data_IF_663211507565
#
_entry.id   IF_663211507565
#
_cell.length_a   1.000
_cell.length_b   1.000
_cell.length_c   1.000
_cell.angle_alpha   90.00
_cell.angle_beta   90.00
_cell.angle_gamma   90.00
#
_symmetry.space_group_name_H-M   'P 1'
#
loop_
_entity.id
_entity.type
_entity.pdbx_description
1 polymer ?
#
# COMPACT_ATOMS: atom_id res chain seq x y z
N UNK A 1 6.72 5.74 -7.05
CA UNK A 1 6.43 6.40 -5.73
C UNK A 1 5.98 5.44 -4.80
N UNK A 2 6.44 5.72 -3.41
CA UNK A 2 5.72 4.80 -2.46
C UNK A 2 4.48 5.30 -1.61
N UNK A 3 3.48 4.62 -1.86
CA UNK A 3 2.20 4.70 -1.96
C UNK A 3 1.61 4.28 -0.20
N UNK A 4 1.46 4.91 0.54
CA UNK A 4 0.96 4.63 2.15
C UNK A 4 -0.42 4.68 1.83
N UNK A 5 -1.10 3.90 2.45
CA UNK A 5 -2.58 3.47 2.27
C UNK A 5 -3.27 3.49 3.60
N UNK A 6 -4.21 4.28 3.84
CA UNK A 6 -5.09 4.27 5.25
C UNK A 6 -6.41 4.01 5.47
N UNK A 7 -7.20 3.05 5.97
CA UNK A 7 -8.24 3.44 5.88
C UNK A 7 -9.19 4.39 6.68
N UNK A 8 -10.13 4.67 5.62
CA UNK A 8 -10.61 6.19 5.98
C UNK A 8 -12.23 5.73 6.95
N UNK A 9 -12.25 4.42 7.45
CA UNK A 9 -13.01 4.17 8.66
C UNK A 9 -12.94 4.72 9.65
N UNK A 10 -12.12 5.45 10.33
CA UNK A 10 -11.49 5.88 11.60
C UNK A 10 -12.28 7.42 11.37
N UNK A 11 -12.66 7.55 12.79
CA UNK A 11 -12.36 8.97 12.89
C UNK A 11 -11.65 9.96 12.60
N UNK A 12 -11.96 11.34 12.09
CA UNK A 12 -11.47 12.64 11.65
C UNK A 12 -9.60 12.51 12.61
N UNK A 13 -10.00 12.20 14.05
CA UNK A 13 -8.84 12.23 15.12
C UNK A 13 -7.91 11.48 14.89
N UNK A 14 -8.14 9.79 14.27
CA UNK A 14 -7.39 8.97 14.12
C UNK A 14 -6.38 9.14 12.67
N UNK A 15 -7.99 9.81 11.56
CA UNK A 15 -6.83 10.01 10.19
C UNK A 15 -5.88 11.19 10.27
N UNK A 16 -6.37 12.03 11.92
CA UNK A 16 -5.19 12.92 11.86
C UNK A 16 -4.03 12.25 12.41
N UNK A 17 -4.14 11.57 13.17
CA UNK A 17 -2.65 10.98 14.12
C UNK A 17 -1.94 10.12 12.80
N UNK A 18 -2.56 9.32 12.14
CA UNK A 18 -1.89 8.51 11.25
C UNK A 18 -1.51 9.78 10.65
N UNK A 19 -1.84 10.49 9.91
CA UNK A 19 -1.52 11.48 8.67
C UNK A 19 -0.17 12.25 9.31
N UNK A 20 0.12 12.39 10.46
CA UNK A 20 0.89 12.96 11.82
C UNK A 20 1.99 12.13 11.46
N UNK A 21 1.81 10.96 11.74
CA UNK A 21 2.57 10.00 12.53
C UNK A 21 3.65 9.90 11.04
N UNK A 22 2.72 9.57 9.96
CA UNK A 22 3.47 9.39 8.53
C UNK A 22 3.95 10.31 8.05
N UNK A 23 3.88 11.58 8.22
CA UNK A 23 4.40 12.76 8.12
C UNK A 23 6.17 13.07 8.80
N UNK A 24 5.94 12.49 10.35
CA UNK A 24 6.96 12.55 11.26
C UNK A 24 8.17 11.35 10.42
N UNK A 25 7.95 10.77 10.01
CA UNK A 25 8.90 9.28 9.80
C UNK A 25 8.97 9.18 8.79
N UNK A 26 8.20 9.28 7.47
CA UNK A 26 8.46 8.69 6.23
C UNK A 26 9.16 10.27 5.91
N UNK A 27 10.53 10.58 5.29
CA UNK A 27 11.16 11.42 4.37
C UNK A 27 10.86 11.70 2.92
N UNK A 28 11.09 12.24 2.37
CA UNK A 28 10.82 12.23 0.82
C UNK A 28 9.53 11.90 0.17
N UNK A 29 9.51 11.95 -1.40
CA UNK A 29 8.22 11.96 -1.78
C UNK A 29 7.45 10.92 -1.74
N UNK A 30 6.33 11.08 -1.00
CA UNK A 30 5.38 9.49 -0.56
C UNK A 30 4.07 10.38 -0.97
N UNK A 31 2.76 9.38 -1.41
CA UNK A 31 1.95 9.60 -1.74
C UNK A 31 1.09 9.46 -0.54
N UNK A 32 0.19 9.54 -0.25
CA UNK A 32 -0.64 8.99 0.94
C UNK A 32 -1.82 9.19 0.29
N UNK A 33 -2.40 8.04 0.18
CA UNK A 33 -4.15 7.44 -0.12
C UNK A 33 -5.36 7.16 1.39
N UNK A 34 -5.64 7.78 1.08
CA UNK A 34 -7.33 7.94 2.12
C UNK A 34 -8.39 7.30 1.59
N UNK A 35 -8.70 5.47 1.39
CA UNK A 35 -9.56 4.94 0.46
C UNK A 35 -10.79 4.19 2.02
N UNK A 36 -11.83 3.67 1.57
CA UNK A 36 -12.48 3.01 2.22
C UNK A 36 -12.15 1.60 2.30
N UNK A 37 -11.83 1.65 0.68
CA UNK A 37 -11.29 -0.26 0.48
C UNK A 37 -9.95 -0.03 -0.14
N UNK A 38 -8.97 -0.56 0.00
CA UNK A 38 -7.77 -0.51 -0.37
C UNK A 38 -7.52 -1.63 -1.56
N UNK A 39 -8.62 -2.17 -2.32
CA UNK A 39 -8.88 -3.06 -3.21
C UNK A 39 -9.17 -2.00 -4.28
N UNK A 40 -9.47 -1.04 -4.29
CA UNK A 40 -9.93 0.23 -5.03
C UNK A 40 -8.89 1.49 -5.65
N UNK A 41 -7.35 1.14 -4.84
CA UNK A 41 -6.41 1.67 -4.76
C UNK A 41 -5.78 0.71 -5.69
N UNK A 42 -4.85 1.77 -7.23
CA UNK A 42 -4.22 1.43 -8.34
C UNK A 42 -2.71 1.00 -7.60
N UNK A 43 -2.32 -0.17 -8.21
CA UNK A 43 -0.87 -0.69 -7.65
C UNK A 43 -0.68 -1.84 -8.05
N UNK A 44 1.05 -2.23 -8.01
CA UNK A 44 1.40 -3.51 -8.77
C UNK A 44 1.36 -4.12 -7.43
N UNK A 45 1.61 -4.04 -6.15
CA UNK A 45 1.29 -4.85 -5.44
C UNK A 45 0.67 -3.96 -3.62
N UNK A 46 -0.11 -4.27 -3.59
CA UNK A 46 -0.52 -4.24 -1.86
C UNK A 46 -0.10 -5.18 -1.10
N UNK A 47 0.88 -4.27 -0.11
CA UNK A 47 1.81 -5.32 0.99
C UNK A 47 0.53 -4.74 2.16
N UNK A 48 -0.28 -5.62 2.75
CA UNK A 48 -0.83 -5.70 4.17
C UNK A 48 -0.70 -6.89 4.68
N UNK A 49 -1.23 -6.62 6.11
CA UNK A 49 -0.83 -7.47 7.36
C UNK A 49 -2.08 -8.44 7.44
N UNK A 50 -3.93 -7.98 6.87
CA UNK A 50 -4.51 -8.60 6.67
C UNK A 50 -5.05 -9.51 5.81
N UNK A 51 -5.03 -10.69 5.77
CA UNK A 51 -4.75 -11.56 4.81
C UNK A 51 -6.20 -11.80 3.44
N UNK A 52 -6.73 -10.86 3.80
CA UNK A 52 -8.19 -11.11 3.29
C UNK A 52 -8.41 -9.51 3.13
N UNK A 53 -8.10 -9.19 1.72
CA UNK A 53 -8.79 -7.88 1.48
C UNK A 53 -10.35 -7.75 0.43
N UNK A 54 -10.77 -7.18 0.92
CA UNK A 54 -12.67 -6.85 0.92
C UNK A 54 -12.47 -6.35 -0.55
N UNK A 55 -13.27 -7.18 -1.73
CA UNK A 55 -13.28 -7.05 -2.91
C UNK A 55 -14.97 -6.43 -3.31
N UNK A 56 -14.93 -5.02 -3.34
CA UNK A 56 -16.59 -4.48 -3.40
C UNK A 56 -17.10 -4.68 -4.69
N UNK A 57 -15.83 -4.68 -5.69
CA UNK A 57 -16.10 -4.42 -7.29
C UNK A 57 -15.88 -5.74 -7.88
N UNK A 58 -15.59 -7.02 -6.89
CA UNK A 58 -15.17 -8.38 -7.11
C UNK A 58 -13.97 -8.61 -7.63
N UNK A 59 -12.95 -7.71 -8.08
CA UNK A 59 -11.63 -7.86 -8.59
C UNK A 59 -10.79 -6.52 -7.47
N UNK A 60 -9.38 -6.67 -7.25
CA UNK A 60 -8.58 -5.56 -6.96
C UNK A 60 -7.89 -5.22 -7.83
N UNK A 61 -8.37 -3.71 -8.30
CA UNK A 61 -7.59 -2.84 -8.81
C UNK A 61 -6.12 -3.20 -9.00
N UNK A 62 -4.80 -3.64 -7.76
CA UNK A 62 -3.79 -3.61 -7.69
C UNK A 62 -3.24 -5.58 -7.98
N UNK A 63 -1.99 -5.25 -8.67
CA UNK A 63 -1.92 -6.41 -8.91
C UNK A 63 -1.99 -8.06 -8.77
N UNK A 64 -0.89 -7.90 -7.19
CA UNK A 64 -0.91 -8.81 -5.91
C UNK A 64 -1.27 -8.45 -5.11
N UNK A 65 -1.23 -9.59 -4.21
CA UNK A 65 -1.38 -9.40 -2.89
C UNK A 65 -0.52 -9.90 -1.97
N UNK A 66 0.42 -9.22 -0.76
CA UNK A 66 1.60 -9.50 -0.72
C UNK A 66 1.52 -9.85 0.76
N UNK A 67 1.38 -10.41 1.96
CA UNK A 67 0.80 -10.90 3.11
C UNK A 67 2.26 -10.38 4.11
N UNK A 68 2.46 -9.33 4.87
CA UNK A 68 3.50 -9.06 5.84
C UNK A 68 3.37 -9.66 7.24
N UNK A 69 4.02 -10.45 7.44
CA UNK A 69 3.37 -11.82 8.39
C UNK A 69 3.34 -10.95 9.72
N UNK A 70 2.58 -11.27 10.42
CA UNK A 70 1.95 -11.07 11.87
C UNK A 70 1.64 -12.25 12.69
N UNK A 71 2.13 -12.50 14.11
CA UNK A 71 1.43 -13.39 15.07
C UNK A 71 0.18 -13.52 14.59
N UNK A 72 -0.78 -12.85 14.36
CA UNK A 72 -2.53 -13.37 13.99
C UNK A 72 -2.23 -13.71 12.69
N UNK A 73 -1.75 -13.51 11.40
CA UNK A 73 -2.31 -13.90 10.34
C UNK A 73 -1.24 -15.39 10.08
N UNK A 74 0.02 -15.88 10.63
CA UNK A 74 0.62 -17.12 10.36
C UNK A 74 -0.24 -18.37 10.14
N UNK A 75 -1.50 -18.55 10.55
CA UNK A 75 -1.95 -19.69 9.83
C UNK A 75 -2.86 -19.41 8.26
N UNK A 76 -2.78 -18.23 7.70
CA UNK A 76 -3.13 -18.25 6.34
C UNK A 76 -2.23 -18.51 5.19
N UNK A 77 -2.81 -19.70 4.59
CA UNK A 77 -1.84 -19.95 3.49
C UNK A 77 -2.16 -19.50 2.44
N UNK A 78 -1.01 -18.37 1.94
CA UNK A 78 -1.11 -17.72 0.77
C UNK A 78 -0.02 -17.96 0.15
N UNK A 79 0.45 -17.48 -1.10
CA UNK A 79 1.31 -17.78 -2.04
C UNK A 79 2.59 -16.90 -1.58
N UNK A 80 2.22 -15.34 -1.30
CA UNK A 80 3.06 -14.17 -1.39
C UNK A 80 3.26 -13.73 -0.03
N UNK A 81 4.23 -13.79 1.02
CA UNK A 81 4.49 -13.40 2.10
C UNK A 81 5.76 -12.82 2.54
N UNK A 82 6.49 -11.97 3.05
CA UNK A 82 7.32 -11.11 4.12
C UNK A 82 6.90 -11.24 5.08
N UNK A 83 8.19 -11.99 6.09
CA UNK A 83 8.41 -11.79 7.33
C UNK A 83 8.94 -10.49 7.96
N UNK A 84 9.28 -9.43 7.02
CA UNK A 84 10.39 -8.31 7.41
C UNK A 84 10.40 -7.00 6.34
N UNK A 85 10.52 -5.75 6.93
CA UNK A 85 10.92 -4.79 5.62
C UNK A 85 12.48 -5.29 4.52
N UNK A 86 13.13 -5.95 5.25
CA UNK A 86 14.03 -6.05 4.45
C UNK A 86 14.16 -7.06 3.52
N UNK A 87 13.40 -7.95 3.17
CA UNK A 87 12.27 -9.21 2.31
C UNK A 87 11.22 -7.85 1.61
N UNK A 88 11.01 -6.84 1.87
CA UNK A 88 10.25 -6.38 0.80
C UNK A 88 11.01 -5.49 0.12
N UNK A 89 12.34 -5.12 0.55
CA UNK A 89 13.66 -4.16 -0.45
C UNK A 89 13.49 -4.97 -1.60
N UNK A 90 14.37 -6.57 -1.38
CA UNK A 90 14.26 -7.00 -2.28
C UNK A 90 13.11 -7.44 -3.52
N UNK A 91 12.22 -7.66 -2.85
CA UNK A 91 10.95 -7.58 -3.97
C UNK A 91 10.50 -6.28 -4.86
N UNK A 92 10.94 -4.84 -3.74
CA UNK A 92 10.79 -3.84 -4.48
C UNK A 92 11.66 -3.45 -5.57
N UNK A 93 13.07 -4.09 -5.50
CA UNK A 93 14.17 -3.19 -6.52
C UNK A 93 13.77 -4.52 -7.49
N UNK A 94 13.53 -5.48 -7.29
CA UNK A 94 13.29 -6.43 -8.79
C UNK A 94 11.70 -6.08 -9.61
N UNK A 95 11.21 -5.06 -8.86
CA UNK A 95 10.09 -4.54 -9.77
C UNK A 95 10.01 -3.54 -10.15
N UNK A 96 10.69 -2.13 -9.85
CA UNK A 96 11.62 -0.97 -10.27
C UNK A 96 11.89 -1.19 -12.05
N UNK A 97 12.88 -2.18 -12.02
CA UNK A 97 13.28 -2.53 -13.59
C UNK A 97 12.32 -2.63 -14.38
N UNK A 98 11.05 -3.61 -14.01
CA UNK A 98 10.32 -3.86 -14.81
C UNK A 98 9.04 -2.78 -15.02
N UNK A 99 9.10 -1.71 -14.82
CA UNK A 99 8.37 -1.22 -14.97
C UNK A 99 8.18 0.35 -15.73
N UNK A 100 10.14 0.38 -16.02
CA UNK A 100 10.50 1.33 -16.92
C UNK A 100 9.95 0.97 -18.74
N UNK A 101 9.10 -0.19 -18.46
CA UNK A 101 8.58 -0.09 -19.98
C UNK A 101 7.15 -0.21 -20.70
N UNK A 102 6.34 -0.03 -19.10
CA UNK A 102 4.92 -0.06 -19.56
C UNK A 102 4.00 1.33 -18.84
N UNK A 103 3.40 2.49 -19.76
CA UNK A 103 2.53 3.25 -19.90
C UNK A 103 1.54 3.64 -18.94
N UNK A 104 1.46 4.66 -18.54
CA UNK A 104 0.56 5.94 -18.84
C UNK A 104 -1.38 5.27 -18.45
N UNK A 105 -1.67 6.37 -17.00
CA UNK A 105 -3.15 7.22 -17.51
C UNK A 105 -4.33 6.73 -17.10
N UNK A 106 -4.36 6.72 -15.67
CA UNK A 106 -5.55 6.91 -15.21
C UNK A 106 -5.01 8.33 -14.01
N UNK A 107 -6.67 8.75 -13.89
CA UNK A 107 -6.42 9.52 -12.59
C UNK A 107 -7.03 9.37 -11.46
N UNK A 108 -5.82 9.29 -10.62
CA UNK A 108 -6.26 8.68 -9.07
C UNK A 108 -5.84 10.34 -8.36
N UNK A 109 -6.50 10.63 -7.48
CA UNK A 109 -6.14 12.20 -6.61
C UNK A 109 -5.33 11.64 -6.02
N UNK A 110 -4.15 12.15 -6.74
CA UNK A 110 -2.37 11.91 -5.75
C UNK A 110 -2.97 13.08 -4.97
N UNK A 111 -2.73 13.22 -3.71
CA UNK A 111 -2.09 14.60 -2.63
C UNK A 111 -0.53 14.18 -2.45
N UNK A 112 0.01 14.56 -3.56
CA UNK A 112 1.50 14.56 -3.99
C UNK A 112 2.01 15.50 -3.07
N UNK A 113 2.87 15.75 -1.88
CA UNK A 113 3.62 16.47 -0.82
C UNK A 113 5.07 16.65 -1.52
N UNK A 114 5.51 18.00 -1.86
CA UNK A 114 7.09 17.94 -1.71
C UNK A 114 7.16 18.81 -0.46
N UNK A 115 8.23 18.86 0.13
CA UNK A 115 8.91 19.55 1.19
C UNK A 115 9.50 20.53 0.52
N UNK A 116 9.24 21.54 0.84
CA UNK A 116 10.21 22.78 0.38
C UNK A 116 11.52 23.05 1.51
#
# INVERSE_FOLDING_TARGET
AQICTFRDSGSRRENREKRRWIRKHLTGRHSLISAYFKSDIPGEALIDDDPIVPLPLGKPVFGRHVIFTKPYNKGFRTADRIDNWFESRIEAEMFVHKLSREKEGLPVVYETYEEH
#
